data_IF_807693068461
#
_entry.id   IF_807693068461
#
_cell.length_a   1.000
_cell.length_b   1.000
_cell.length_c   1.000
_cell.angle_alpha   90.00
_cell.angle_beta   90.00
_cell.angle_gamma   90.00
#
_symmetry.space_group_name_H-M   'P 1'
#
loop_
_entity.id
_entity.type
_entity.pdbx_description
1 polymer ?
#
# COMPACT_ATOMS: atom_id res chain seq x y z
N UNK A 1 -2.77 -24.64 17.74
CA UNK A 1 -2.84 -23.47 16.53
C UNK A 1 -3.64 -22.52 16.32
N UNK A 2 -3.60 -21.41 16.59
CA UNK A 2 -4.56 -20.62 15.95
C UNK A 2 -4.03 -19.61 14.93
N UNK A 3 -2.87 -19.62 14.83
CA UNK A 3 -2.05 -18.50 13.86
C UNK A 3 -2.61 -18.46 12.34
N UNK A 4 -3.57 -19.62 11.89
CA UNK A 4 -3.84 -19.53 10.93
C UNK A 4 -5.44 -19.50 10.77
N UNK A 5 -6.06 -19.29 11.56
CA UNK A 5 -7.49 -19.45 11.79
C UNK A 5 -8.10 -18.52 10.41
N UNK A 6 -8.96 -18.47 10.05
CA UNK A 6 -9.83 -17.59 9.37
C UNK A 6 -10.47 -16.35 10.16
N UNK A 7 -10.38 -16.02 11.77
CA UNK A 7 -10.20 -15.42 12.33
C UNK A 7 -9.44 -14.19 12.34
N UNK A 8 -8.09 -14.70 12.44
CA UNK A 8 -6.91 -13.96 11.83
C UNK A 8 -6.79 -13.81 10.68
N UNK A 9 -7.55 -14.02 9.92
CA UNK A 9 -7.49 -13.47 8.33
C UNK A 9 -8.44 -12.42 8.39
N UNK A 10 -9.36 -12.64 9.11
CA UNK A 10 -10.70 -11.62 9.13
C UNK A 10 -10.13 -10.36 10.06
N UNK A 11 -9.09 -9.72 10.18
CA UNK A 11 -8.54 -8.56 10.83
C UNK A 11 -8.93 -7.35 9.85
N UNK A 12 -10.63 -6.97 10.33
CA UNK A 12 -10.64 -5.62 10.02
C UNK A 12 -10.42 -4.39 10.56
N UNK A 13 -9.09 -4.81 11.47
CA UNK A 13 -8.56 -3.25 12.10
C UNK A 13 -7.19 -3.37 11.21
N UNK A 14 -7.83 -1.73 10.65
CA UNK A 14 -7.09 -0.87 9.79
C UNK A 14 -5.93 0.26 10.55
N UNK A 15 -5.80 -0.30 11.30
CA UNK A 15 -4.60 0.96 11.91
C UNK A 15 -3.44 1.02 11.21
N UNK A 16 -3.36 2.24 10.50
CA UNK A 16 -2.48 2.35 9.61
C UNK A 16 -0.84 2.92 10.56
N UNK A 17 -0.86 2.81 11.67
CA UNK A 17 0.10 2.94 12.84
C UNK A 17 1.59 2.19 13.05
N UNK A 18 0.87 0.59 13.09
CA UNK A 18 1.89 -0.22 13.09
C UNK A 18 3.35 0.37 12.13
N UNK A 19 2.40 -0.07 10.66
CA UNK A 19 2.84 0.20 9.29
C UNK A 19 3.79 1.67 9.72
N UNK A 20 3.20 3.09 9.73
CA UNK A 20 3.42 4.31 9.30
C UNK A 20 4.83 3.84 10.76
N UNK A 21 4.85 3.65 11.81
CA UNK A 21 5.80 3.72 12.58
C UNK A 21 7.20 2.72 11.81
N UNK A 22 6.78 1.22 11.22
CA UNK A 22 8.02 0.89 10.25
C UNK A 22 8.43 1.34 9.83
N UNK A 23 7.74 2.10 8.70
CA UNK A 23 7.95 2.98 7.53
C UNK A 23 8.78 4.39 8.14
N UNK A 24 8.78 4.68 8.75
CA UNK A 24 9.87 5.93 9.54
C UNK A 24 11.16 5.10 10.55
N UNK A 25 10.84 3.91 10.63
CA UNK A 25 12.19 3.72 11.19
C UNK A 25 12.75 3.29 10.03
N UNK A 26 12.58 2.84 9.06
CA UNK A 26 13.30 2.12 8.00
C UNK A 26 13.45 3.10 6.96
N UNK A 27 12.51 5.06 6.67
CA UNK A 27 13.47 5.83 6.31
C UNK A 27 14.38 6.93 6.84
N UNK A 28 14.90 6.41 7.90
CA UNK A 28 15.80 6.69 9.56
C UNK A 28 16.84 5.67 9.09
N UNK A 29 17.17 4.63 9.10
CA UNK A 29 17.95 4.12 8.62
C UNK A 29 18.46 3.95 7.37
N UNK A 30 17.45 4.16 5.84
CA UNK A 30 18.05 3.66 4.96
C UNK A 30 17.82 4.90 4.07
N UNK A 31 18.85 5.18 2.99
CA UNK A 31 18.56 6.44 1.84
C UNK A 31 17.46 6.04 1.08
N UNK A 32 16.20 6.00 0.97
CA UNK A 32 14.93 5.68 -0.03
C UNK A 32 14.06 6.71 -0.29
N UNK A 33 13.84 6.89 -1.36
CA UNK A 33 12.45 7.61 -1.54
C UNK A 33 11.59 7.02 -1.51
N UNK A 34 11.47 5.82 -1.84
CA UNK A 34 9.83 5.05 -1.68
C UNK A 34 10.17 3.36 -0.69
N UNK A 35 9.61 3.60 -0.31
CA UNK A 35 8.93 1.99 0.66
C UNK A 35 7.28 1.50 -0.53
N UNK A 36 7.47 0.68 -0.66
CA UNK A 36 6.64 -0.42 -1.03
C UNK A 36 6.38 -1.57 -0.61
N UNK A 37 5.26 -1.72 0.23
CA UNK A 37 4.46 -2.75 0.26
C UNK A 37 3.30 -3.20 -0.05
N UNK A 38 2.83 -4.79 0.65
CA UNK A 38 1.70 -5.03 0.86
C UNK A 38 1.51 -5.63 1.75
N UNK A 39 0.07 -5.77 2.63
CA UNK A 39 0.44 -6.49 3.94
C UNK A 39 -1.11 -6.78 4.25
N UNK A 40 -1.82 -5.60 5.09
CA UNK A 40 -3.11 -5.62 5.69
C UNK A 40 -4.30 -4.96 4.40
N UNK A 41 -3.96 -5.31 3.16
CA UNK A 41 -4.49 -5.24 2.22
C UNK A 41 -5.13 -3.90 2.16
N UNK A 42 -4.96 -2.82 2.52
CA UNK A 42 -5.65 -1.53 2.25
C UNK A 42 -4.86 -0.30 1.82
N UNK A 43 -4.95 -0.34 0.42
CA UNK A 43 -4.56 0.56 -0.60
C UNK A 43 -4.19 2.33 0.25
N UNK A 44 -2.98 2.33 0.46
CA UNK A 44 -2.84 3.95 0.84
C UNK A 44 -1.39 4.11 0.47
N UNK A 45 -0.81 5.66 0.62
CA UNK A 45 -0.14 6.35 0.19
C UNK A 45 0.09 7.30 1.44
N UNK A 46 1.41 7.18 1.97
CA UNK A 46 1.57 8.30 3.37
C UNK A 46 3.12 8.89 2.33
N UNK A 47 2.57 9.92 3.02
CA UNK A 47 4.72 10.57 3.06
C UNK A 47 5.20 11.08 3.67
N UNK A 48 6.34 10.79 3.86
CA UNK A 48 7.33 11.34 4.86
C UNK A 48 8.56 12.33 4.39
N UNK A 49 9.06 12.89 5.20
CA UNK A 49 9.52 14.18 5.13
C UNK A 49 11.08 13.44 3.90
N UNK A 50 11.43 12.12 4.05
CA UNK A 50 12.36 11.52 3.11
C UNK A 50 11.76 10.98 1.64
N UNK A 51 10.68 10.65 1.96
CA UNK A 51 9.75 9.63 1.31
C UNK A 51 8.20 9.39 1.07
N UNK A 52 7.98 8.68 0.34
CA UNK A 52 6.79 8.18 0.12
C UNK A 52 6.52 6.39 0.23
N UNK A 53 5.32 5.87 1.51
CA UNK A 53 5.31 4.57 1.34
C UNK A 53 3.77 4.62 0.72
N UNK A 54 3.97 3.35 -0.07
CA UNK A 54 2.91 2.90 -0.66
C UNK A 54 2.88 1.70 -0.04
N UNK A 55 1.40 1.16 0.18
CA UNK A 55 1.06 -0.24 0.73
C UNK A 55 -0.27 -0.31 -0.71
N UNK A 56 -0.24 -1.56 -1.28
CA UNK A 56 -1.09 -2.07 -2.15
C UNK A 56 -2.26 -2.87 -1.44
N UNK A 57 -3.56 -2.33 -1.92
CA UNK A 57 -4.42 -3.39 -1.33
C UNK A 57 -4.70 -4.67 -2.64
N UNK A 58 -5.43 -5.68 -1.76
CA UNK A 58 -5.92 -7.07 -2.51
C UNK A 58 -6.12 -6.61 -4.41
N UNK A 59 -4.96 -7.72 -4.98
CA UNK A 59 -5.71 -7.38 -6.35
C UNK A 59 -7.22 -7.68 -6.51
N UNK A 60 -7.75 -8.62 -5.99
CA UNK A 60 -9.10 -9.41 -6.43
C UNK A 60 -10.23 -8.19 -6.11
N UNK A 61 -10.19 -7.78 -5.18
CA UNK A 61 -10.85 -6.52 -4.39
C UNK A 61 -10.59 -5.05 -5.31
N UNK A 62 -9.54 -4.55 -5.13
CA UNK A 62 -9.14 -3.28 -5.22
C UNK A 62 -8.42 -2.87 -6.29
N UNK A 63 -7.35 -4.05 -6.94
CA UNK A 63 -7.04 -3.62 -8.06
C UNK A 63 -5.82 -3.43 -7.83
N UNK A 64 -5.77 -2.79 -7.00
CA UNK A 64 -4.01 -2.10 -7.01
C UNK A 64 -3.33 -2.25 -6.90
N UNK A 65 -2.40 -1.12 -8.01
CA UNK A 65 -0.69 -1.99 -8.15
C UNK A 65 0.49 -0.24 -7.99
N UNK A 66 1.52 -0.92 -7.64
CA UNK A 66 2.33 0.52 -8.15
C UNK A 66 2.98 0.47 -9.68
N UNK A 67 2.82 2.00 -9.93
CA UNK A 67 2.96 1.84 -11.38
C UNK A 67 4.39 3.17 -10.99
N UNK A 68 5.46 2.62 -11.60
CA UNK A 68 7.15 3.54 -12.14
C UNK A 68 7.13 3.93 -13.31
N UNK A 69 7.99 5.18 -13.29
CA UNK A 69 7.87 5.49 -14.77
C UNK A 69 8.35 6.74 -14.54
N UNK A 70 8.58 7.67 -15.34
CA UNK A 70 10.00 9.18 -15.25
C UNK A 70 8.77 9.85 -14.54
N UNK A 71 8.04 10.06 -14.16
CA UNK A 71 7.27 10.66 -12.77
C UNK A 71 7.42 10.18 -11.63
N UNK A 72 8.12 9.26 -11.37
CA UNK A 72 8.48 8.29 -10.25
C UNK A 72 7.12 6.89 -9.81
N UNK A 73 7.41 6.93 -8.90
CA UNK A 73 6.29 5.82 -8.54
C UNK A 73 4.84 6.39 -7.75
N UNK A 74 3.86 5.78 -8.44
CA UNK A 74 2.50 6.06 -7.99
C UNK A 74 1.66 4.54 -7.81
N UNK A 75 0.88 4.97 -6.78
CA UNK A 75 -0.36 4.07 -6.83
C UNK A 75 -1.86 4.72 -7.73
N UNK A 76 -1.94 3.00 -8.36
CA UNK A 76 -2.61 3.09 -9.67
C UNK A 76 -3.59 1.89 -8.91
N UNK A 77 -5.09 1.73 -9.87
CA UNK A 77 -6.08 1.11 -10.01
C UNK A 77 -6.09 0.37 -11.83
N UNK A 78 -6.05 -0.69 -11.86
CA UNK A 78 -6.34 -1.39 -12.78
C UNK A 78 -8.20 -1.57 -13.54
N UNK A 79 -8.32 -0.66 -14.09
CA UNK A 79 -9.66 -0.85 -15.00
C UNK A 79 -9.53 -1.67 -16.11
N UNK A 80 -10.48 -2.70 -15.68
CA UNK A 80 -10.52 -3.92 -16.31
C UNK A 80 -11.08 -3.50 -18.10
N UNK A 81 -12.31 -2.54 -17.89
CA UNK A 81 -12.87 -2.73 -18.79
C UNK A 81 -12.30 -0.98 -19.98
N UNK A 82 -11.41 -0.76 -19.88
CA UNK A 82 -10.68 0.40 -20.31
C UNK A 82 -9.59 -0.32 -20.46
N UNK A 83 -9.02 -1.16 -20.29
CA UNK A 83 -8.02 -1.87 -20.24
C UNK A 83 -6.65 -0.85 -19.70
N UNK A 84 -6.79 -0.25 -18.58
CA UNK A 84 -6.12 0.75 -18.46
C UNK A 84 -5.54 0.99 -17.05
N UNK A 85 -4.91 2.06 -16.84
CA UNK A 85 -4.54 2.30 -15.74
C UNK A 85 -5.07 3.68 -14.88
N UNK A 86 -6.20 4.04 -13.46
CA UNK A 86 -6.27 4.97 -13.17
C UNK A 86 -5.66 5.53 -11.95
N UNK A 87 -5.72 6.70 -11.64
CA UNK A 87 -5.45 7.13 -10.64
C UNK A 87 -5.90 6.24 -9.61
N UNK A 88 -5.25 6.22 -8.15
CA UNK A 88 -6.00 5.54 -6.75
C UNK A 88 -6.46 6.76 -6.33
N UNK A 89 -7.71 7.10 -5.53
CA UNK A 89 -8.28 8.13 -5.29
C UNK A 89 -8.67 8.37 -3.91
N UNK A 90 -8.21 7.22 -3.33
CA UNK A 90 -8.51 6.87 -1.71
C UNK A 90 -9.87 5.74 -1.12
N UNK A 91 -9.44 5.39 -0.65
CA UNK A 91 -10.91 4.81 0.19
C UNK A 91 -11.88 5.64 0.82
N UNK A 92 -13.24 5.83 0.01
CA UNK A 92 -14.51 6.50 0.76
C UNK A 92 -14.17 5.60 1.69
#
# INVERSE_FOLDING_TARGET
MKMFSSLTRRRNYVNPEPLNRQAKKIFQRHNLDYILSGHDHVPRVETFPRGSYINLGTFFNHRTLALYNKDGMKLVKWKATSKNFVPFEGTK
#
